data_IF_125897665489
#
_entry.id   IF_125897665489
#
_cell.length_a   1.000
_cell.length_b   1.000
_cell.length_c   1.000
_cell.angle_alpha   90.00
_cell.angle_beta   90.00
_cell.angle_gamma   90.00
#
_symmetry.space_group_name_H-M   'P 1'
#
loop_
_entity.id
_entity.type
_entity.pdbx_description
1 polymer ?
#
# COMPACT_ATOMS: atom_id res chain seq x y z
N UNK A 1 24.95 -4.98 -11.98
CA UNK A 1 23.93 -4.30 -11.08
C UNK A 1 25.08 -3.23 -10.42
N UNK A 2 26.17 -3.77 -9.66
CA UNK A 2 27.06 -3.31 -9.44
C UNK A 2 27.38 -1.55 -9.78
N UNK A 3 27.85 -1.47 -11.06
CA UNK A 3 27.86 -0.36 -12.11
C UNK A 3 26.58 0.43 -11.98
N UNK A 4 25.19 0.25 -12.28
CA UNK A 4 23.93 0.90 -12.10
C UNK A 4 24.27 1.78 -11.08
N UNK A 5 24.26 1.30 -9.67
CA UNK A 5 24.49 1.88 -8.20
C UNK A 5 25.15 2.64 -8.05
N UNK A 6 26.27 2.57 -8.93
CA UNK A 6 27.54 3.44 -8.59
C UNK A 6 27.68 4.50 -9.28
N UNK A 7 26.64 4.63 -10.49
CA UNK A 7 26.47 5.49 -11.41
C UNK A 7 25.18 5.76 -11.39
N UNK A 8 24.29 5.91 -10.12
CA UNK A 8 23.74 6.58 -9.52
C UNK A 8 22.57 6.39 -10.33
N UNK A 9 22.40 5.21 -11.36
CA UNK A 9 21.48 5.24 -12.50
C UNK A 9 20.09 4.76 -11.70
N UNK A 10 20.40 3.69 -10.38
CA UNK A 10 19.48 3.15 -9.75
C UNK A 10 19.74 3.15 -8.52
N UNK A 11 19.04 3.66 -7.38
CA UNK A 11 18.43 3.96 -5.96
C UNK A 11 18.64 2.69 -4.77
N UNK A 12 18.68 2.59 -4.09
CA UNK A 12 18.46 1.36 -3.30
C UNK A 12 18.22 1.71 -1.69
N UNK A 13 16.72 1.52 -1.50
CA UNK A 13 16.56 1.41 -0.06
C UNK A 13 17.42 1.30 0.92
N UNK A 14 16.73 2.40 2.24
CA UNK A 14 17.67 2.03 3.26
C UNK A 14 18.12 0.80 3.94
N UNK A 15 16.84 -0.44 4.09
CA UNK A 15 17.26 -1.92 4.34
C UNK A 15 18.41 -2.61 3.69
N UNK A 16 18.19 -2.48 2.24
CA UNK A 16 18.85 -3.03 1.41
C UNK A 16 20.69 -2.35 1.68
N UNK A 17 20.48 -1.08 1.70
CA UNK A 17 22.05 -0.39 1.66
C UNK A 17 22.50 -0.56 3.33
N UNK A 18 21.87 -1.18 4.20
CA UNK A 18 22.35 -1.18 5.54
C UNK A 18 22.57 -2.26 5.70
N UNK A 19 21.98 -3.61 4.95
CA UNK A 19 22.56 -4.89 5.47
C UNK A 19 23.89 -5.29 3.87
N UNK A 20 24.05 -4.56 3.24
CA UNK A 20 24.63 -4.55 2.08
C UNK A 20 26.48 -4.89 3.05
N UNK A 21 27.28 -5.99 2.77
CA UNK A 21 28.80 -6.51 3.56
C UNK A 21 27.87 -6.44 5.26
N UNK A 22 27.22 -6.70 5.49
CA UNK A 22 26.71 -7.04 6.96
C UNK A 22 25.82 -8.30 7.18
N UNK A 23 26.01 -9.15 8.81
CA UNK A 23 25.05 -10.20 8.92
C UNK A 23 23.26 -10.07 8.52
N UNK A 24 23.03 -8.67 8.74
CA UNK A 24 21.87 -8.05 8.27
C UNK A 24 21.29 -8.28 7.01
N UNK A 25 19.78 -9.33 7.10
CA UNK A 25 19.74 -10.07 5.63
C UNK A 25 18.41 -9.59 5.60
N UNK A 26 17.44 -8.75 6.30
CA UNK A 26 15.89 -8.46 5.84
C UNK A 26 16.38 -7.00 5.09
N UNK A 27 15.66 -7.01 3.93
CA UNK A 27 15.85 -5.62 3.10
C UNK A 27 14.31 -5.27 2.69
N UNK A 28 13.42 -5.85 2.96
CA UNK A 28 12.30 -5.15 2.51
C UNK A 28 11.62 -3.86 3.24
N UNK A 29 11.77 -2.97 2.73
CA UNK A 29 11.45 -1.58 3.82
C UNK A 29 9.49 -1.57 3.91
N UNK A 30 8.78 -1.96 3.56
CA UNK A 30 7.68 -1.96 3.75
C UNK A 30 6.95 -3.72 3.97
N UNK A 31 6.17 -3.13 5.10
CA UNK A 31 5.55 -4.58 5.64
C UNK A 31 3.78 -4.42 5.83
N UNK A 32 3.05 -4.98 5.27
CA UNK A 32 1.64 -4.96 5.64
C UNK A 32 1.12 -5.88 6.43
N UNK A 33 0.24 -5.48 7.27
CA UNK A 33 0.10 -6.75 8.61
C UNK A 33 -1.60 -6.40 8.89
N UNK A 34 -2.46 -7.62 8.24
CA UNK A 34 -3.82 -7.37 8.59
C UNK A 34 -4.09 -8.58 9.99
N UNK A 35 -4.97 -7.40 10.93
CA UNK A 35 -5.56 -8.22 12.13
C UNK A 35 -6.76 -8.19 11.86
N UNK A 36 -7.16 -9.47 12.67
CA UNK A 36 -8.60 -9.85 12.74
C UNK A 36 -9.06 -9.40 14.02
N UNK A 37 -10.41 -9.44 14.02
CA UNK A 37 -10.67 -9.21 15.59
C UNK A 37 -11.47 -10.37 16.30
N UNK A 38 -9.72 -10.89 16.81
CA UNK A 38 -9.40 -11.66 17.94
C UNK A 38 -8.22 -11.03 18.68
N UNK A 39 -8.06 -11.57 20.23
CA UNK A 39 -7.02 -11.18 21.13
C UNK A 39 -5.54 -11.82 19.98
N UNK A 40 -5.67 -12.98 19.76
CA UNK A 40 -5.03 -13.80 19.03
C UNK A 40 -4.50 -13.14 17.83
N UNK A 41 -4.72 -12.47 16.86
CA UNK A 41 -4.52 -11.89 16.05
C UNK A 41 -3.95 -10.48 16.38
N UNK A 42 -4.53 -9.88 17.13
CA UNK A 42 -3.95 -8.83 17.89
C UNK A 42 -2.42 -8.91 18.40
N UNK A 43 -2.43 -9.90 18.84
CA UNK A 43 -0.90 -10.41 19.61
C UNK A 43 -0.44 -10.91 18.54
N UNK A 44 -0.67 -11.62 17.47
CA UNK A 44 0.10 -11.78 16.40
C UNK A 44 0.85 -10.50 15.71
N UNK A 45 -0.08 -9.69 15.36
CA UNK A 45 0.38 -8.59 14.61
C UNK A 45 1.59 -7.56 15.70
N UNK A 46 0.73 -7.42 16.76
CA UNK A 46 1.75 -6.70 17.59
C UNK A 46 3.03 -7.17 18.04
N UNK A 47 3.44 -8.47 17.86
CA UNK A 47 4.81 -9.31 17.77
C UNK A 47 5.25 -8.99 16.40
N UNK A 48 4.91 -9.18 15.33
CA UNK A 48 5.13 -9.64 14.26
C UNK A 48 5.96 -7.69 13.97
N UNK A 49 4.95 -6.63 14.53
CA UNK A 49 5.41 -4.99 14.81
C UNK A 49 6.90 -4.61 15.05
N UNK A 50 7.12 -5.80 16.12
CA UNK A 50 8.13 -5.70 17.11
C UNK A 50 9.49 -6.28 16.17
N UNK A 51 9.06 -7.55 15.41
CA UNK A 51 10.11 -7.83 14.90
C UNK A 51 10.50 -7.35 13.38
N UNK A 52 9.49 -6.70 12.64
CA UNK A 52 10.30 -5.96 11.76
C UNK A 52 10.69 -4.67 11.55
N UNK A 53 9.98 -3.64 13.18
CA UNK A 53 10.62 -2.39 13.30
C UNK A 53 12.12 -2.66 14.04
N UNK A 54 12.17 -3.44 14.73
CA UNK A 54 13.40 -3.58 15.11
C UNK A 54 14.51 -3.63 13.99
N UNK A 55 14.12 -4.71 12.55
CA UNK A 55 15.08 -4.48 11.27
C UNK A 55 14.97 -3.62 10.03
N UNK A 56 14.25 -2.18 10.72
CA UNK A 56 14.38 -1.25 9.77
C UNK A 56 13.28 -0.91 8.83
N UNK A 57 12.06 -1.89 8.82
CA UNK A 57 11.07 -1.61 7.84
C UNK A 57 9.76 -1.07 8.68
N UNK A 58 9.25 -0.08 7.59
CA UNK A 58 8.19 0.56 8.03
C UNK A 58 6.76 0.00 7.98
N UNK A 59 5.77 -0.10 8.95
CA UNK A 59 4.71 -0.80 9.04
C UNK A 59 3.58 -0.56 8.26
N UNK A 60 2.45 -1.41 7.43
CA UNK A 60 0.99 -0.49 7.04
C UNK A 60 0.51 -1.49 8.19
N UNK A 61 -0.53 -1.76 8.68
CA UNK A 61 -1.87 -2.24 9.54
C UNK A 61 -3.25 -1.90 9.38
N UNK A 62 -3.53 -3.36 8.67
CA UNK A 62 -4.93 -2.55 8.69
C UNK A 62 -5.87 -3.51 10.16
N UNK A 63 -6.51 -2.20 10.39
CA UNK A 63 -6.98 -2.94 12.00
C UNK A 63 -8.71 -2.23 11.50
N UNK A 64 -9.15 -2.13 10.56
CA UNK A 64 -10.54 -1.93 10.54
C UNK A 64 -11.56 -2.67 10.67
N UNK A 65 -11.58 -4.43 10.66
CA UNK A 65 -12.03 -5.19 11.08
C UNK A 65 -12.29 -5.51 12.63
N UNK A 66 -11.59 -4.96 13.44
CA UNK A 66 -11.65 -4.88 15.21
C UNK A 66 -12.95 -4.33 15.16
N UNK A 67 -13.74 -4.94 16.16
CA UNK A 67 -14.83 -4.22 16.88
C UNK A 67 -15.58 -3.44 17.52
N UNK A 68 -16.02 -2.83 17.54
CA UNK A 68 -16.07 -1.20 18.09
C UNK A 68 -16.35 -1.64 19.24
N UNK A 69 -16.57 -0.01 19.84
CA UNK A 69 -17.12 0.26 21.74
C UNK A 69 -18.22 -0.14 21.73
N UNK A 70 -18.60 -1.13 22.89
CA UNK A 70 -19.99 -1.46 22.96
C UNK A 70 -20.26 -2.67 22.34
N UNK A 71 -19.55 -3.27 21.39
CA UNK A 71 -19.81 -4.79 20.76
C UNK A 71 -19.82 -5.59 21.49
N UNK A 72 -20.60 -7.11 21.43
CA UNK A 72 -21.00 -7.65 22.65
C UNK A 72 -19.45 -8.67 22.65
N UNK A 73 -18.70 -9.25 23.91
CA UNK A 73 -17.84 -9.76 23.98
C UNK A 73 -18.39 -11.22 25.04
N UNK A 74 -17.59 -11.97 25.00
CA UNK A 74 -17.64 -13.65 25.78
C UNK A 74 -18.80 -13.60 25.90
N UNK A 75 -20.22 -14.31 24.46
CA UNK A 75 -21.41 -14.51 24.41
C UNK A 75 -22.45 -13.29 25.06
N UNK A 76 -22.09 -12.20 25.15
CA UNK A 76 -22.60 -11.14 25.74
C UNK A 76 -22.61 -10.94 27.22
N UNK A 77 -21.80 -11.80 27.92
CA UNK A 77 -21.11 -11.22 29.16
C UNK A 77 -20.59 -10.03 29.59
N UNK A 78 -20.27 -9.49 28.45
CA UNK A 78 -19.38 -8.51 28.54
C UNK A 78 -19.04 -7.48 27.25
N UNK A 79 -19.20 -6.19 27.04
CA UNK A 79 -18.75 -5.27 25.77
C UNK A 79 -17.42 -4.84 25.85
N UNK A 80 -16.90 -4.94 24.61
CA UNK A 80 -16.05 -4.36 24.05
C UNK A 80 -15.63 -3.01 24.41
N UNK A 81 -14.47 -2.79 24.63
CA UNK A 81 -14.07 -0.97 25.42
C UNK A 81 -13.30 -0.22 24.44
N UNK A 82 -13.69 -0.14 22.65
CA UNK A 82 -13.51 0.15 21.54
C UNK A 82 -11.73 0.01 21.28
N UNK A 83 -11.77 0.41 20.33
CA UNK A 83 -10.75 -0.11 19.11
C UNK A 83 -9.20 0.66 20.02
N UNK A 84 -9.56 2.27 20.19
CA UNK A 84 -8.25 2.84 21.22
C UNK A 84 -7.13 2.26 21.88
N UNK A 85 -7.63 1.36 22.79
CA UNK A 85 -6.43 1.06 23.60
C UNK A 85 -5.65 -0.35 22.96
N UNK A 86 -6.13 -0.81 21.53
CA UNK A 86 -5.71 -1.93 20.83
C UNK A 86 -4.38 -0.84 19.20
N UNK A 87 -4.93 0.20 19.45
CA UNK A 87 -3.87 1.32 18.51
C UNK A 87 -3.12 1.98 19.61
N UNK A 88 -3.09 1.89 20.53
CA UNK A 88 -2.01 2.24 21.84
C UNK A 88 -0.82 1.31 21.95
N UNK A 89 -1.51 -0.65 21.88
CA UNK A 89 -0.18 -1.22 21.87
C UNK A 89 0.09 -1.15 20.41
N UNK A 90 -0.21 -1.31 19.61
CA UNK A 90 0.21 -0.99 17.95
C UNK A 90 0.99 0.40 17.76
N UNK A 91 1.37 1.31 18.48
CA UNK A 91 1.94 2.38 18.81
C UNK A 91 3.10 2.06 19.33
N UNK A 92 2.84 1.76 20.81
CA UNK A 92 3.60 0.72 21.56
C UNK A 92 4.77 -0.34 21.36
N UNK A 93 4.08 -1.21 20.41
CA UNK A 93 4.90 -2.02 19.83
C UNK A 93 6.15 -1.44 18.54
N UNK A 94 5.65 -0.55 17.69
CA UNK A 94 6.08 0.68 16.49
C UNK A 94 7.11 1.08 17.17
N UNK A 95 7.44 1.85 18.36
CA UNK A 95 7.77 2.99 19.20
C UNK A 95 9.07 1.90 19.97
N UNK A 96 9.07 0.42 20.38
CA UNK A 96 9.62 -0.45 21.43
C UNK A 96 10.65 -0.43 21.36
N UNK A 97 11.48 -0.59 19.50
CA UNK A 97 12.82 -0.67 18.95
C UNK A 97 13.28 0.24 17.89
N UNK A 98 14.54 0.87 18.01
CA UNK A 98 15.15 1.97 17.57
C UNK A 98 15.71 1.54 16.56
N UNK A 99 15.60 1.92 15.40
CA UNK A 99 16.05 1.39 13.97
C UNK A 99 18.19 2.06 14.03
N UNK A 100 18.97 1.53 14.78
CA UNK A 100 20.13 2.12 14.66
C UNK A 100 20.31 3.36 15.78
N UNK A 101 19.32 3.68 17.08
CA UNK A 101 19.58 4.60 17.93
C UNK A 101 19.24 5.98 17.33
N UNK A 102 18.97 6.19 16.03
CA UNK A 102 18.81 7.17 15.13
C UNK A 102 17.22 7.75 14.66
N UNK A 103 16.57 6.52 14.58
CA UNK A 103 15.32 6.51 13.73
C UNK A 103 14.54 5.54 14.60
N UNK A 104 13.01 6.09 14.86
CA UNK A 104 12.09 5.88 15.73
C UNK A 104 11.62 4.97 14.47
N UNK A 105 10.91 3.42 14.73
CA UNK A 105 9.67 2.70 14.35
C UNK A 105 9.13 3.93 13.71
N UNK A 106 8.06 3.65 12.67
CA UNK A 106 7.18 4.39 12.00
C UNK A 106 5.85 3.58 11.43
N UNK A 107 4.45 3.92 11.63
CA UNK A 107 3.55 2.76 11.04
C UNK A 107 2.35 3.81 10.67
N UNK A 108 1.47 3.33 10.03
CA UNK A 108 0.32 4.13 9.51
C UNK A 108 -0.70 2.91 9.69
N UNK A 109 -1.55 3.62 10.36
CA UNK A 109 -3.20 2.24 10.25
C UNK A 109 -4.37 2.63 9.86
N UNK A 110 -4.71 1.66 8.93
CA UNK A 110 -6.22 1.93 8.19
C UNK A 110 -7.12 1.33 8.90
N UNK A 111 -8.14 2.34 7.84
CA UNK A 111 -9.55 1.74 9.02
C UNK A 111 -10.70 2.64 7.97
N UNK A 112 -12.09 1.79 7.80
CA UNK A 112 -13.00 2.41 6.87
C UNK A 112 -13.63 3.72 7.55
N UNK A 113 -14.05 4.66 6.63
CA UNK A 113 -14.66 5.81 6.90
C UNK A 113 -15.83 5.33 7.74
N UNK A 114 -16.35 4.27 7.55
CA UNK A 114 -18.10 3.94 8.06
C UNK A 114 -18.00 3.46 9.20
N UNK A 115 -16.90 3.23 10.17
CA UNK A 115 -16.66 2.16 11.44
C UNK A 115 -17.32 3.40 12.69
N UNK A 116 -17.76 2.51 13.33
CA UNK A 116 -18.49 2.84 14.57
C UNK A 116 -18.05 3.99 15.24
N UNK A 117 -16.58 3.76 15.63
CA UNK A 117 -15.97 5.11 16.33
C UNK A 117 -15.24 5.69 15.66
N UNK A 118 -15.42 6.21 14.33
CA UNK A 118 -14.62 7.11 12.80
C UNK A 118 -14.31 8.46 13.60
N UNK A 119 -15.73 8.80 14.43
CA UNK A 119 -15.42 10.71 14.66
C UNK A 119 -14.10 10.44 15.93
N UNK A 120 -13.97 9.24 17.03
CA UNK A 120 -12.21 9.19 17.49
C UNK A 120 -11.60 9.10 17.11
N UNK A 121 -11.67 8.19 15.90
CA UNK A 121 -10.37 7.67 15.31
C UNK A 121 -9.98 9.19 14.48
N UNK A 122 -10.72 10.08 13.81
CA UNK A 122 -10.28 10.46 13.09
C UNK A 122 -9.55 11.65 13.86
N UNK A 123 -9.61 12.28 15.08
CA UNK A 123 -8.81 13.24 15.62
C UNK A 123 -7.67 12.57 16.65
N UNK A 124 -7.05 11.08 16.87
CA UNK A 124 -6.31 10.41 17.37
C UNK A 124 -4.84 10.99 17.30
N UNK A 125 -4.80 11.73 16.28
CA UNK A 125 -3.37 12.70 16.05
C UNK A 125 -2.89 13.82 16.56
N UNK A 126 -4.32 14.39 16.83
CA UNK A 126 -4.82 16.24 17.15
C UNK A 126 -3.93 16.18 18.73
N UNK A 127 -3.40 17.52 18.83
CA UNK A 127 -2.95 17.89 19.98
C UNK A 127 -4.10 18.26 21.06
N UNK A 128 -5.58 18.49 20.39
CA UNK A 128 -6.50 18.94 21.61
C UNK A 128 -7.13 17.13 22.61
N UNK A 129 -7.26 17.32 23.54
CA UNK A 129 -8.06 16.25 24.26
C UNK A 129 -6.74 15.67 24.92
N UNK A 130 -6.94 14.46 25.88
CA UNK A 130 -5.92 14.03 26.50
C UNK A 130 -5.39 13.01 25.89
N UNK A 131 -4.38 12.45 26.68
CA UNK A 131 -3.65 11.56 26.16
C UNK A 131 -4.38 9.62 26.41
N UNK A 132 -5.44 9.62 26.82
CA UNK A 132 -6.07 8.48 26.81
C UNK A 132 -6.68 8.55 25.72
N UNK A 133 -6.93 9.05 25.22
CA UNK A 133 -7.94 9.08 23.87
C UNK A 133 -6.79 9.38 22.53
N UNK A 134 -5.46 9.72 22.70
CA UNK A 134 -4.55 10.07 21.72
C UNK A 134 -3.79 8.50 21.75
N UNK A 135 -3.45 9.08 20.28
CA UNK A 135 -3.23 7.85 19.49
C UNK A 135 -1.50 8.43 18.76
N UNK A 136 -0.79 9.58 19.25
CA UNK A 136 -0.60 10.93 18.21
C UNK A 136 0.76 10.28 17.20
N UNK A 137 1.17 9.54 18.11
CA UNK A 137 2.83 8.88 17.32
C UNK A 137 2.38 7.51 15.65
N UNK A 138 1.53 7.52 15.24
CA UNK A 138 1.06 6.85 14.24
C UNK A 138 0.65 7.62 13.09
N UNK A 139 0.69 7.40 11.79
CA UNK A 139 -0.30 7.56 10.40
C UNK A 139 -1.23 7.06 10.44
N UNK A 140 -2.46 7.48 10.24
CA UNK A 140 -3.50 7.56 9.27
C UNK A 140 -3.88 6.96 8.16
N UNK A 141 -4.64 6.07 7.52
CA UNK A 141 -4.75 5.66 6.31
C UNK A 141 -6.63 5.55 6.46
N UNK A 142 -7.55 6.57 6.19
CA UNK A 142 -8.82 6.76 6.01
C UNK A 142 -9.37 6.24 4.81
N UNK A 143 -9.92 5.20 4.89
CA UNK A 143 -10.62 3.75 3.50
C UNK A 143 -11.66 4.22 2.88
N UNK A 144 -12.27 4.77 1.80
CA UNK A 144 -13.27 5.64 1.51
C UNK A 144 -13.58 4.87 -0.20
N UNK A 145 -15.33 4.39 -0.51
CA UNK A 145 -15.80 3.88 -1.39
C UNK A 145 -16.40 4.72 -2.36
N UNK A 146 -16.63 4.49 -3.06
CA UNK A 146 -17.65 5.04 -4.46
C UNK A 146 -19.08 5.35 -3.60
N UNK A 147 -19.74 4.45 -2.38
CA UNK A 147 -20.87 4.67 -1.97
C UNK A 147 -20.74 5.89 -1.04
N UNK A 148 -19.71 6.13 -0.23
CA UNK A 148 -19.41 7.56 0.97
C UNK A 148 -19.36 8.93 -0.58
N UNK A 149 -18.98 8.38 -1.85
CA UNK A 149 -18.88 9.91 -2.40
C UNK A 149 -20.15 9.94 -3.05
N UNK A 150 -20.97 8.42 -3.33
CA UNK A 150 -22.62 8.81 -3.95
C UNK A 150 -23.00 9.93 -2.78
N UNK A 151 -22.86 9.35 -1.53
CA UNK A 151 -23.67 10.20 -0.81
C UNK A 151 -23.47 11.51 0.04
N UNK A 152 -22.14 11.99 -0.06
CA UNK A 152 -21.82 13.07 0.11
C UNK A 152 -22.21 14.22 -1.59
N UNK A 153 -22.39 13.74 -2.36
CA UNK A 153 -22.60 14.39 -3.72
C UNK A 153 -24.03 14.76 -3.01
N UNK A 154 -24.96 14.07 -3.21
CA UNK A 154 -26.17 14.25 -3.14
C UNK A 154 -26.63 14.81 -1.42
N UNK A 155 -25.96 14.71 -0.62
CA UNK A 155 -26.19 15.45 0.69
C UNK A 155 -26.90 14.63 1.65
N UNK A 156 -26.21 13.19 1.31
CA UNK A 156 -26.83 12.02 1.94
C UNK A 156 -26.67 11.95 3.53
N UNK A 157 -26.90 10.46 4.02
CA UNK A 157 -26.26 10.43 5.62
C UNK A 157 -24.69 9.70 4.94
N UNK A 158 -23.96 8.93 6.37
CA UNK A 158 -23.13 8.17 6.43
C UNK A 158 -23.76 7.36 7.55
N UNK A 159 -23.84 6.23 7.53
CA UNK A 159 -24.25 5.53 8.57
C UNK A 159 -22.84 4.45 9.20
N UNK A 160 -22.61 4.74 10.35
CA UNK A 160 -21.62 3.99 11.21
C UNK A 160 -21.60 2.60 11.99
N UNK A 161 -21.04 1.96 11.50
CA UNK A 161 -21.26 0.54 11.88
C UNK A 161 -20.05 -0.18 12.86
N UNK A 162 -20.26 -0.95 13.57
CA UNK A 162 -19.17 -2.06 13.81
C UNK A 162 -19.12 -3.36 13.07
N UNK A 163 -18.25 -3.70 12.79
CA UNK A 163 -18.03 -4.29 11.43
C UNK A 163 -18.52 -5.74 11.93
N UNK A 164 -18.23 -5.90 13.04
CA UNK A 164 -19.02 -7.22 13.76
C UNK A 164 -20.53 -7.19 13.69
N UNK A 165 -20.93 -6.39 13.80
CA UNK A 165 -22.63 -5.82 13.85
C UNK A 165 -23.13 -6.15 12.51
N UNK A 166 -22.57 -6.23 11.43
CA UNK A 166 -22.73 -6.51 10.42
C UNK A 166 -21.98 -7.49 9.34
N UNK A 167 -22.18 -8.39 9.45
CA UNK A 167 -21.37 -9.97 8.84
C UNK A 167 -21.51 -9.29 7.83
N UNK A 168 -20.03 -9.95 7.33
CA UNK A 168 -19.27 -9.93 5.56
C UNK A 168 -19.60 -8.51 5.16
N UNK A 169 -19.81 -7.45 5.77
CA UNK A 169 -19.54 -6.06 5.68
C UNK A 169 -18.41 -5.40 5.03
N UNK A 170 -17.47 -5.93 6.51
CA UNK A 170 -16.02 -5.52 6.28
C UNK A 170 -15.75 -5.87 4.52
N UNK A 171 -15.56 -7.47 4.71
CA UNK A 171 -15.02 -8.16 3.51
C UNK A 171 -15.65 -7.51 2.22
N UNK A 172 -16.86 -7.50 2.24
CA UNK A 172 -17.37 -6.53 0.72
C UNK A 172 -16.85 -5.44 0.43
N UNK A 173 -16.61 -4.46 1.67
CA UNK A 173 -16.23 -3.51 1.43
C UNK A 173 -15.06 -3.14 0.41
N UNK A 174 -14.18 -4.21 0.25
CA UNK A 174 -12.75 -4.34 -0.61
C UNK A 174 -12.95 -5.27 -1.46
N UNK A 175 -13.75 -6.43 -1.53
CA UNK A 175 -13.53 -7.36 -2.22
C UNK A 175 -14.78 -7.19 -3.70
N UNK A 176 -16.20 -6.41 -3.11
CA UNK A 176 -17.33 -6.70 -3.79
C UNK A 176 -17.90 -5.40 -3.88
N UNK A 177 -17.80 -3.81 -4.47
CA UNK A 177 -18.49 -2.61 -4.11
C UNK A 177 -20.38 -3.14 -3.89
N UNK A 178 -20.82 -3.52 -5.22
CA UNK A 178 -22.10 -3.46 -5.01
C UNK A 178 -22.53 -4.63 -4.13
N UNK A 179 -21.94 -5.57 -3.67
CA UNK A 179 -22.12 -6.27 -2.40
C UNK A 179 -22.52 -5.47 -0.77
N UNK A 180 -21.19 -4.92 -0.88
CA UNK A 180 -21.00 -3.92 -0.08
C UNK A 180 -22.24 -2.87 0.10
N UNK A 181 -22.69 -2.25 -0.92
CA UNK A 181 -23.93 -1.50 -0.93
C UNK A 181 -24.93 -2.23 -0.70
N UNK A 182 -25.36 -3.07 -0.71
CA UNK A 182 -26.60 -4.06 -0.57
C UNK A 182 -26.77 -4.38 0.86
N UNK A 183 -25.56 -4.77 1.38
CA UNK A 183 -25.54 -5.14 3.09
C UNK A 183 -25.28 -4.23 3.59
N UNK A 184 -24.70 -2.78 3.26
CA UNK A 184 -24.92 -1.82 4.32
C UNK A 184 -26.19 -1.00 4.29
N UNK A 185 -26.80 -0.77 2.71
CA UNK A 185 -28.35 -0.40 3.22
C UNK A 185 -29.14 -1.07 3.43
N UNK A 186 -29.18 -2.73 3.41
CA UNK A 186 -29.97 -3.20 4.28
C UNK A 186 -29.70 -2.84 6.18
N UNK A 187 -28.02 -3.01 6.31
CA UNK A 187 -27.99 -3.09 7.67
C UNK A 187 -28.48 -1.47 8.19
N UNK A 188 -28.63 -0.29 7.42
CA UNK A 188 -29.65 0.70 8.11
C UNK A 188 -30.71 0.63 7.92
N UNK A 189 -31.46 -0.26 7.61
CA UNK A 189 -33.07 -0.97 7.50
C UNK A 189 -33.23 -1.07 8.81
N UNK A 190 -32.38 -2.61 9.08
CA UNK A 190 -32.85 -3.05 10.56
C UNK A 190 -32.71 -2.38 11.69
N UNK A 191 -33.76 -2.68 12.53
CA UNK A 191 -33.43 -1.11 13.57
C UNK A 191 -33.00 -2.28 15.14
N UNK A 192 -32.45 -3.65 15.08
CA UNK A 192 -31.75 -4.31 15.54
C UNK A 192 -30.46 -4.09 15.93
N UNK A 193 -29.72 -3.59 14.80
CA UNK A 193 -27.96 -3.37 14.13
C UNK A 193 -27.89 -1.83 15.17
N UNK A 194 -26.84 -1.48 16.31
CA UNK A 194 -26.83 -0.75 16.81
C UNK A 194 -26.00 0.36 15.49
N UNK A 195 -26.11 1.90 15.12
CA UNK A 195 -25.86 2.13 14.36
C UNK A 195 -25.65 3.85 14.76
N UNK A 196 -25.19 4.60 14.24
CA UNK A 196 -25.00 5.89 14.13
C UNK A 196 -25.73 7.16 12.57
N UNK A 197 -25.61 8.18 12.61
CA UNK A 197 -26.02 8.65 11.05
C UNK A 197 -25.26 9.74 11.00
N UNK A 198 -24.45 10.15 10.76
CA UNK A 198 -24.08 11.63 10.08
C UNK A 198 -24.03 11.95 8.92
N UNK A 199 -24.43 13.29 8.64
CA UNK A 199 -24.04 13.88 7.37
C UNK A 199 -22.82 13.36 6.31
N UNK A 200 -22.63 13.23 5.40
CA UNK A 200 -21.34 13.09 4.70
C UNK A 200 -20.73 13.72 4.56
N UNK A 201 -21.21 15.19 4.15
CA UNK A 201 -20.68 16.63 4.32
C UNK A 201 -19.75 16.94 5.78
N UNK A 202 -20.44 16.53 6.82
CA UNK A 202 -19.61 17.07 7.99
C UNK A 202 -18.71 15.97 8.44
N UNK A 203 -18.90 14.11 8.28
CA UNK A 203 -17.96 13.56 8.22
C UNK A 203 -16.78 14.20 7.44
N UNK A 204 -17.09 14.03 6.24
CA UNK A 204 -15.90 14.63 4.98
C UNK A 204 -14.78 15.85 5.40
N UNK A 205 -15.46 16.68 5.69
CA UNK A 205 -14.91 18.12 6.97
C UNK A 205 -14.24 17.76 7.57
N UNK A 206 -14.68 17.12 8.51
CA UNK A 206 -13.73 16.67 10.12
C UNK A 206 -12.56 15.91 9.26
N UNK A 207 -12.58 14.96 8.06
CA UNK A 207 -11.24 14.65 7.67
C UNK A 207 -10.28 15.43 7.22
N UNK A 208 -10.97 16.16 6.33
CA UNK A 208 -10.00 17.43 5.63
C UNK A 208 -9.52 18.22 6.78
N UNK A 209 -10.21 18.73 7.78
CA UNK A 209 -9.65 19.63 8.76
C UNK A 209 -8.57 18.62 9.95
N UNK A 210 -8.53 17.45 10.03
CA UNK A 210 -7.77 16.60 10.82
C UNK A 210 -6.33 16.45 9.78
N UNK A 211 -6.80 16.20 8.59
CA UNK A 211 -5.52 16.12 7.45
C UNK A 211 -4.48 17.25 7.21
N UNK A 212 -5.47 18.69 7.57
CA UNK A 212 -4.71 19.53 7.11
C UNK A 212 -4.27 20.23 8.38
N UNK A 213 -4.66 19.98 9.47
CA UNK A 213 -3.88 20.40 10.62
C UNK A 213 -2.65 19.05 11.11
N UNK A 214 -3.10 17.83 10.84
CA UNK A 214 -1.56 16.99 10.84
C UNK A 214 -0.72 16.60 10.23
N UNK A 215 -1.16 16.61 8.45
CA UNK A 215 -0.29 16.45 7.69
C UNK A 215 -0.40 14.89 7.19
N UNK A 216 -0.59 14.00 7.86
CA UNK A 216 -0.70 12.89 8.13
C UNK A 216 -1.65 11.69 8.56
N UNK A 217 -2.60 12.13 8.02
CA UNK A 217 -3.88 11.20 7.64
C UNK A 217 -3.90 11.33 5.69
N UNK A 218 -3.63 9.76 5.49
CA UNK A 218 -4.17 8.85 4.31
C UNK A 218 -5.11 8.53 3.91
N UNK A 219 -5.91 9.10 2.15
CA UNK A 219 -7.08 8.88 1.94
C UNK A 219 -6.82 7.67 0.75
N UNK A 220 -8.02 6.80 1.51
CA UNK A 220 -7.55 5.69 0.44
C UNK A 220 -8.62 4.98 -0.07
N UNK A 221 -8.63 5.21 -1.35
CA UNK A 221 -10.27 4.68 -2.18
C UNK A 221 -10.13 3.28 -2.03
N UNK A 222 -10.77 2.39 -1.74
CA UNK A 222 -10.57 0.93 -1.55
C UNK A 222 -10.77 0.49 -3.07
N UNK A 223 -11.76 1.20 -3.68
CA UNK A 223 -12.29 0.27 -4.84
C UNK A 223 -11.40 0.89 -6.11
N UNK A 224 -10.95 1.89 -5.85
CA UNK A 224 -10.04 2.10 -7.08
C UNK A 224 -8.16 1.29 -6.70
N UNK A 225 -8.33 1.27 -5.13
CA UNK A 225 -6.94 0.05 -5.35
C UNK A 225 -7.14 -1.34 -5.68
N UNK A 226 -8.42 -1.80 -5.36
CA UNK A 226 -8.62 -3.07 -6.08
C UNK A 226 -8.88 -3.20 -7.53
N UNK A 227 -9.60 -2.07 -8.42
CA UNK A 227 -9.50 -2.33 -9.40
C UNK A 227 -9.09 -2.06 -10.35
N UNK A 228 -7.87 -1.11 -10.57
CA UNK A 228 -6.76 -0.45 -10.71
C UNK A 228 -5.59 -1.29 -11.05
N UNK A 229 -5.50 -2.33 -9.63
CA UNK A 229 -3.80 -2.57 -8.64
C UNK A 229 -3.87 -4.16 -9.79
N UNK A 230 -3.09 -4.50 -9.90
CA UNK A 230 -1.89 -5.56 -10.29
C UNK A 230 -2.81 -7.50 -10.08
N UNK A 231 -3.87 -7.19 -9.53
CA UNK A 231 -4.19 -8.44 -8.45
C UNK A 231 -5.83 -8.36 -9.17
N UNK A 232 -6.28 -9.81 -9.02
CA UNK A 232 -7.70 -10.15 -9.32
C UNK A 232 -8.58 -9.60 -7.78
N UNK A 233 -9.56 -9.12 -7.68
CA UNK A 233 -9.86 -8.73 -6.72
C UNK A 233 -11.22 -9.66 -5.62
N UNK A 234 -11.27 -10.28 -6.75
CA UNK A 234 -12.24 -11.55 -6.50
C UNK A 234 -11.45 -13.10 -5.64
N UNK A 235 -10.18 -13.23 -6.26
CA UNK A 235 -8.63 -14.10 -5.47
C UNK A 235 -8.16 -13.42 -4.28
N UNK A 236 -7.83 -11.78 -4.71
CA UNK A 236 -6.57 -11.40 -4.02
C UNK A 236 -7.03 -9.93 -3.34
N UNK A 237 -7.87 -10.17 -2.91
CA UNK A 237 -8.81 -8.34 -2.64
C UNK A 237 -7.43 -7.18 -2.19
N UNK A 238 -7.35 -6.47 -1.84
CA UNK A 238 -6.52 -5.72 -0.98
C UNK A 238 -7.26 -4.57 0.05
N UNK A 239 -6.82 -5.11 0.99
CA UNK A 239 -7.42 -4.51 2.57
C UNK A 239 -6.92 -3.43 2.84
N UNK A 240 -5.73 -2.67 2.23
CA UNK A 240 -5.21 -2.16 2.88
C UNK A 240 -3.43 -1.62 2.40
N UNK A 241 -2.79 -0.41 2.48
CA UNK A 241 -1.54 -0.47 2.23
C UNK A 241 -0.39 -0.05 3.25
N UNK A 242 0.57 0.41 2.57
CA UNK A 242 2.01 0.28 3.74
C UNK A 242 2.04 1.29 4.66
N UNK A 243 3.27 2.02 5.20
CA UNK A 243 3.47 3.21 5.81
C UNK A 243 3.02 4.48 4.82
N UNK A 244 3.57 4.58 3.75
CA UNK A 244 4.07 5.93 3.06
C UNK A 244 2.42 5.72 1.97
N UNK A 245 1.32 4.63 2.00
CA UNK A 245 0.20 4.36 0.94
C UNK A 245 0.86 4.68 -0.41
N UNK A 246 1.85 4.13 -0.73
CA UNK A 246 2.55 3.88 -2.05
C UNK A 246 2.23 2.49 -2.60
N UNK A 247 2.25 1.81 -1.88
CA UNK A 247 1.89 -0.07 -2.36
C UNK A 247 0.81 -0.67 -1.76
N UNK A 248 0.03 -1.55 -2.37
CA UNK A 248 -1.28 -2.11 -2.30
C UNK A 248 -0.82 -3.40 -2.74
N UNK A 249 -0.85 -4.25 -1.40
CA UNK A 249 -0.49 -5.46 -1.33
C UNK A 249 -1.82 -6.37 -0.55
N UNK A 250 -2.11 -7.54 -0.99
CA UNK A 250 -2.80 -8.46 -0.44
C UNK A 250 -2.51 -8.87 0.93
N UNK A 251 -2.89 -8.86 1.77
CA UNK A 251 -2.93 -9.95 2.99
C UNK A 251 -3.90 -10.92 3.50
N UNK A 252 -3.83 -11.21 4.42
CA UNK A 252 -4.86 -12.11 5.34
C UNK A 252 -4.21 -11.85 6.92
N UNK A 253 -4.99 -12.00 8.04
CA UNK A 253 -4.49 -11.80 9.13
C UNK A 253 -4.32 -13.37 9.63
N UNK A 254 -3.43 -12.95 10.74
CA UNK A 254 -2.79 -14.24 11.26
C UNK A 254 -3.62 -14.44 12.39
N UNK A 255 -3.73 -16.00 12.50
CA UNK A 255 -4.31 -16.36 14.19
C UNK A 255 -3.24 -16.86 15.26
N UNK A 256 -2.23 -16.81 15.32
CA UNK A 256 -1.02 -16.75 15.86
C UNK A 256 0.05 -16.34 15.28
N UNK A 257 1.12 -16.23 16.07
CA UNK A 257 2.25 -15.93 15.87
C UNK A 257 3.59 -16.75 14.54
N UNK A 258 2.96 -17.83 14.73
CA UNK A 258 3.66 -18.97 13.55
C UNK A 258 2.61 -19.17 12.90
N UNK A 259 1.74 -19.22 12.62
CA UNK A 259 0.53 -19.14 11.34
C UNK A 259 1.22 -19.27 10.31
N UNK A 260 1.20 -20.14 9.14
CA UNK A 260 1.57 -20.27 8.34
C UNK A 260 0.66 -19.92 6.79
N UNK A 261 -1.05 -19.83 6.90
CA UNK A 261 -1.84 -19.41 6.21
C UNK A 261 -2.17 -17.98 5.89
N UNK A 262 -1.99 -17.09 7.05
CA UNK A 262 -2.11 -16.02 7.18
C UNK A 262 -0.56 -15.22 6.16
N UNK A 263 -1.30 -13.89 6.02
CA UNK A 263 -0.32 -13.53 4.88
C UNK A 263 0.01 -12.04 5.34
N UNK A 264 1.24 -11.92 5.47
CA UNK A 264 2.39 -10.55 5.83
C UNK A 264 2.62 -10.22 4.44
N UNK A 265 2.18 -8.93 3.94
CA UNK A 265 3.01 -8.70 2.67
C UNK A 265 4.01 -7.93 2.79
N UNK A 266 5.22 -7.78 2.56
CA UNK A 266 6.81 -7.55 2.16
C UNK A 266 6.80 -6.92 0.57
N UNK A 267 7.15 -5.20 0.57
CA UNK A 267 7.90 -5.16 -0.42
C UNK A 267 9.84 -4.49 -0.20
N UNK A 268 10.04 -4.63 -1.23
CA UNK A 268 11.29 -4.45 -1.61
C UNK A 268 11.51 -3.49 -2.49
N UNK A 269 12.19 -2.02 -1.71
CA UNK A 269 12.20 -0.79 -2.94
C UNK A 269 13.51 -0.69 -3.81
N UNK A 270 13.11 -0.03 -4.59
CA UNK A 270 14.10 0.57 -5.67
C UNK A 270 14.04 1.56 -6.34
N UNK A 271 14.25 2.50 -6.32
CA UNK A 271 13.91 3.89 -7.83
C UNK A 271 15.15 3.89 -8.94
N UNK A 272 14.70 3.84 -9.97
CA UNK A 272 15.41 4.54 -11.58
C UNK A 272 15.48 6.29 -11.65
N UNK A 273 16.43 6.61 -11.82
CA UNK A 273 16.91 8.00 -11.69
C UNK A 273 16.39 8.47 -12.98
N UNK A 274 15.44 8.96 -13.02
CA UNK A 274 15.00 9.65 -14.55
C UNK A 274 16.01 11.11 -14.65
N UNK A 275 16.91 11.39 -14.19
CA UNK A 275 17.52 12.63 -14.20
C UNK A 275 18.89 11.78 -15.44
N UNK A 276 19.32 10.71 -15.70
CA UNK A 276 20.12 10.15 -16.74
C UNK A 276 19.31 9.36 -17.61
N UNK A 277 18.42 9.19 -17.51
CA UNK A 277 17.53 9.07 -18.99
C UNK A 277 17.45 10.04 -19.88
N UNK A 278 17.63 9.76 -21.33
CA UNK A 278 18.11 10.86 -22.28
C UNK A 278 16.88 10.43 -23.60
N UNK A 279 16.34 9.12 -23.89
CA UNK A 279 15.52 8.30 -24.51
C UNK A 279 15.02 7.90 -23.74
N UNK A 280 13.53 7.20 -24.25
CA UNK A 280 12.50 6.08 -23.73
C UNK A 280 13.19 4.65 -23.35
N UNK A 281 13.88 4.38 -24.86
CA UNK A 281 14.64 2.91 -24.65
C UNK A 281 15.96 3.05 -23.87
N UNK A 282 16.54 4.24 -23.30
CA UNK A 282 17.41 4.09 -22.03
C UNK A 282 16.75 3.45 -20.90
N UNK A 283 15.62 3.29 -20.61
CA UNK A 283 14.77 2.48 -19.34
C UNK A 283 15.22 1.57 -19.28
N UNK A 284 14.94 0.75 -20.41
CA UNK A 284 15.26 -1.08 -20.55
C UNK A 284 16.52 -1.63 -19.75
N UNK A 285 17.88 -1.19 -19.30
CA UNK A 285 19.13 -1.35 -18.71
C UNK A 285 19.02 -1.22 -17.35
N UNK A 286 18.38 -0.11 -16.83
CA UNK A 286 18.21 -0.08 -14.88
C UNK A 286 16.72 -0.75 -14.83
N UNK A 287 15.75 -0.87 -15.48
CA UNK A 287 14.74 -1.45 -15.31
C UNK A 287 14.83 -2.72 -15.15
N UNK A 288 15.57 -3.47 -16.21
CA UNK A 288 15.99 -4.91 -16.13
C UNK A 288 17.08 -4.91 -15.01
N UNK A 289 17.73 -4.48 -14.58
CA UNK A 289 18.42 -4.77 -13.65
C UNK A 289 18.51 -4.59 -12.30
N UNK A 290 17.22 -3.66 -11.97
CA UNK A 290 16.38 -3.28 -11.06
C UNK A 290 15.50 -4.41 -10.24
N UNK A 291 14.83 -4.75 -11.29
CA UNK A 291 13.84 -5.88 -11.31
C UNK A 291 14.85 -7.40 -11.13
N UNK A 292 15.94 -7.33 -11.53
CA UNK A 292 16.66 -9.09 -11.47
C UNK A 292 16.83 -8.86 -10.23
N UNK A 293 17.89 -7.63 -9.58
CA UNK A 293 18.49 -7.30 -8.64
C UNK A 293 17.57 -7.23 -7.31
N UNK A 294 16.27 -7.00 -7.05
CA UNK A 294 15.26 -7.26 -6.55
C UNK A 294 15.02 -8.53 -5.92
N UNK A 295 14.49 -8.89 -6.85
CA UNK A 295 14.06 -10.53 -7.13
C UNK A 295 14.88 -11.46 -6.44
N UNK A 296 16.45 -11.35 -6.96
CA UNK A 296 17.24 -12.16 -5.80
C UNK A 296 16.91 -11.63 -4.33
N UNK A 297 17.14 -10.57 -4.11
CA UNK A 297 17.11 -10.01 -2.79
C UNK A 297 16.20 -11.25 -1.99
N UNK A 298 14.93 -11.23 -2.78
CA UNK A 298 13.84 -11.57 -2.15
C UNK A 298 13.56 -13.55 -1.66
N UNK A 299 14.89 -13.72 -2.72
CA UNK A 299 15.21 -15.23 -1.90
C UNK A 299 16.55 -15.29 -1.20
N UNK A 300 17.16 -14.18 -1.01
CA UNK A 300 18.37 -14.29 -0.40
C UNK A 300 17.87 -13.94 1.44
N UNK A 301 16.84 -12.99 1.58
CA UNK A 301 16.57 -12.45 2.75
C UNK A 301 16.38 -13.27 3.70
N UNK A 302 16.39 -13.28 4.80
CA UNK A 302 15.88 -13.87 6.11
C UNK A 302 14.41 -13.35 6.30
N UNK A 303 13.01 -14.08 7.08
CA UNK A 303 12.41 -13.63 6.72
C UNK A 303 11.92 -13.78 8.69
N UNK A 304 11.73 -12.76 9.61
CA UNK A 304 11.24 -13.26 10.67
C UNK A 304 10.48 -13.90 11.27
N UNK A 305 9.20 -13.98 10.31
CA UNK A 305 7.91 -14.25 10.71
C UNK A 305 7.77 -14.93 9.21
N UNK A 306 7.38 -16.20 9.20
CA UNK A 306 6.74 -17.51 8.40
C UNK A 306 5.67 -17.21 7.34
N UNK A 307 4.54 -16.30 7.86
CA UNK A 307 3.57 -15.73 6.76
C UNK A 307 4.43 -14.65 5.89
N UNK A 308 5.15 -13.82 6.57
CA UNK A 308 5.97 -13.03 5.76
C UNK A 308 7.00 -13.85 4.36
N UNK A 309 7.12 -14.99 5.01
CA UNK A 309 7.73 -15.83 3.44
C UNK A 309 7.27 -16.23 2.99
N UNK A 310 6.03 -16.65 3.22
CA UNK A 310 4.92 -17.62 2.75
C UNK A 310 4.71 -16.33 1.20
N UNK A 311 3.95 -15.34 2.16
CA UNK A 311 2.95 -14.67 0.98
C UNK A 311 4.42 -13.93 0.06
N UNK A 312 5.69 -13.76 0.40
CA UNK A 312 6.40 -13.25 -0.47
C UNK A 312 7.40 -14.12 -1.61
N UNK A 313 7.25 -15.08 -1.31
CA UNK A 313 7.86 -16.08 -2.09
C UNK A 313 6.27 -17.05 -3.21
N UNK A 314 5.27 -16.76 -2.65
CA UNK A 314 4.20 -16.47 -3.49
C UNK A 314 3.77 -15.90 -4.54
N UNK A 315 4.02 -14.33 -4.46
CA UNK A 315 3.67 -13.44 -5.18
C UNK A 315 5.24 -12.39 -5.74
N UNK A 316 6.35 -12.54 -5.14
CA UNK A 316 7.83 -11.81 -5.54
C UNK A 316 7.26 -10.45 -5.50
N UNK A 317 6.57 -9.67 -4.54
CA UNK A 317 6.64 -8.07 -5.29
C UNK A 317 7.38 -7.05 -4.51
N UNK A 318 7.33 -6.51 -6.07
CA UNK A 318 8.79 -5.61 -5.86
C UNK A 318 8.09 -4.07 -6.04
N UNK A 319 8.79 -3.23 -5.68
CA UNK A 319 8.20 -1.55 -5.50
C UNK A 319 9.39 -0.76 -6.21
N UNK A 320 9.40 -0.89 -7.54
CA UNK A 320 10.20 -0.07 -8.24
C UNK A 320 9.83 1.55 -8.24
N UNK A 321 10.12 2.73 -8.15
CA UNK A 321 9.93 4.05 -8.25
C UNK A 321 10.65 4.81 -8.89
N UNK A 322 10.67 6.43 -8.70
CA UNK A 322 11.08 7.50 -9.96
C UNK A 322 12.13 8.16 -8.41
N UNK A 323 12.65 8.42 -9.17
CA UNK A 323 13.69 9.64 -8.32
C UNK A 323 13.98 10.43 -9.40
N UNK A 324 14.39 11.98 -8.97
CA UNK A 324 15.28 12.91 -9.84
C UNK A 324 14.06 13.89 -11.09
N UNK A 325 12.52 13.22 -10.63
CA UNK A 325 12.05 13.90 -11.44
C UNK A 325 12.02 15.48 -11.98
N UNK A 326 12.49 16.02 -11.14
CA UNK A 326 12.05 17.69 -11.30
C UNK A 326 13.53 17.96 -12.18
N UNK A 327 14.55 17.23 -11.47
CA UNK A 327 16.14 17.61 -12.81
C UNK A 327 15.52 17.02 -14.33
N UNK A 328 14.64 16.22 -14.32
CA UNK A 328 14.37 15.37 -15.80
C UNK A 328 13.40 16.70 -16.15
N UNK A 329 12.32 17.04 -15.69
CA UNK A 329 11.70 18.10 -16.29
C UNK A 329 12.47 19.00 -16.57
N UNK A 330 12.89 19.84 -15.47
CA UNK A 330 14.18 21.17 -16.34
C UNK A 330 14.93 20.82 -17.36
N UNK A 331 15.68 19.45 -17.36
CA UNK A 331 16.49 19.27 -18.56
C UNK A 331 15.90 19.32 -19.75
N UNK A 332 14.30 19.07 -19.41
CA UNK A 332 13.68 19.04 -20.69
C UNK A 332 12.56 20.44 -20.89
N UNK A 333 13.56 21.43 -20.83
CA UNK A 333 12.05 22.71 -20.73
C UNK A 333 11.29 23.03 -20.10
N UNK A 334 11.22 21.70 -19.37
CA UNK A 334 9.48 21.93 -18.95
C UNK A 334 9.27 21.61 -17.14
N UNK A 335 8.19 21.99 -16.09
CA UNK A 335 8.34 22.03 -14.99
C UNK A 335 7.16 21.62 -14.04
N UNK A 336 6.67 21.71 -13.22
CA UNK A 336 5.27 21.13 -12.64
C UNK A 336 4.31 22.23 -12.58
N UNK A 337 4.23 23.48 -13.07
CA UNK A 337 3.02 24.22 -13.14
C UNK A 337 2.69 24.24 -14.69
N UNK A 338 3.69 24.18 -15.54
CA UNK A 338 3.23 23.97 -16.64
C UNK A 338 3.99 22.90 -17.36
N UNK A 339 4.05 21.34 -17.04
CA UNK A 339 4.29 20.41 -17.50
C UNK A 339 3.88 20.02 -19.05
N UNK A 340 5.02 19.40 -19.91
CA UNK A 340 4.85 18.77 -21.00
C UNK A 340 4.33 17.20 -20.77
N UNK A 341 2.68 17.02 -20.97
CA UNK A 341 2.38 16.14 -20.46
C UNK A 341 2.67 15.07 -21.35
N UNK A 342 2.57 15.26 -23.13
CA UNK A 342 3.26 13.77 -23.53
C UNK A 342 4.61 13.54 -23.69
N UNK A 343 5.31 14.23 -23.09
CA UNK A 343 6.57 14.00 -22.90
C UNK A 343 6.66 13.25 -21.66
N UNK A 344 6.25 13.49 -20.98
CA UNK A 344 5.72 12.58 -19.26
C UNK A 344 5.25 11.55 -19.60
N UNK A 345 4.09 11.21 -20.17
CA UNK A 345 3.17 9.88 -20.64
C UNK A 345 4.20 9.48 -21.51
N UNK A 346 4.74 9.23 -22.73
CA UNK A 346 6.17 8.63 -23.22
C UNK A 346 7.03 7.95 -22.13
N UNK A 347 7.56 8.83 -21.47
CA UNK A 347 8.58 8.30 -20.43
C UNK A 347 8.09 7.20 -19.41
N UNK A 348 6.63 7.76 -18.81
CA UNK A 348 6.30 6.66 -18.12
C UNK A 348 5.60 5.43 -18.60
N UNK A 349 5.28 5.75 -19.64
CA UNK A 349 4.93 4.66 -20.70
C UNK A 349 5.88 3.55 -20.71
N UNK A 350 7.67 4.31 -20.99
CA UNK A 350 8.73 3.29 -21.30
C UNK A 350 8.90 2.54 -20.23
N UNK A 351 8.78 3.28 -19.24
CA UNK A 351 9.26 3.08 -17.77
C UNK A 351 8.58 1.63 -17.36
N UNK A 352 7.14 1.76 -17.22
CA UNK A 352 6.35 0.78 -16.99
C UNK A 352 6.50 -0.67 -17.94
N UNK A 353 6.58 0.10 -18.95
CA UNK A 353 6.64 -1.45 -20.29
C UNK A 353 7.64 -2.15 -20.03
N UNK A 354 8.85 -1.51 -19.65
CA UNK A 354 10.52 -2.23 -19.38
C UNK A 354 10.35 -2.62 -18.16
N UNK A 355 9.87 -2.77 -16.76
CA UNK A 355 9.63 -3.06 -15.48
C UNK A 355 9.02 -4.52 -16.12
N UNK A 356 8.03 -4.32 -16.53
CA UNK A 356 6.75 -5.58 -16.82
C UNK A 356 7.56 -6.43 -17.83
N UNK A 357 8.32 -6.00 -18.69
CA UNK A 357 8.53 -6.88 -19.82
C UNK A 357 10.18 -7.98 -18.93
N UNK A 358 10.42 -6.84 -18.29
CA UNK A 358 11.75 -7.30 -17.41
C UNK A 358 11.44 -8.72 -16.76
N UNK A 359 10.56 -8.52 -15.81
CA UNK A 359 9.95 -9.51 -15.33
C UNK A 359 9.03 -10.75 -15.87
N UNK A 360 8.78 -10.68 -16.87
CA UNK A 360 8.14 -11.63 -18.09
C UNK A 360 9.77 -12.01 -18.75
N UNK A 361 10.18 -11.58 -19.02
CA UNK A 361 11.67 -12.33 -19.43
C UNK A 361 12.34 -13.00 -17.93
N UNK A 362 12.43 -12.67 -17.16
CA UNK A 362 12.51 -13.66 -16.28
C UNK A 362 11.71 -14.60 -15.64
N UNK A 363 10.30 -14.87 -15.89
CA UNK A 363 9.45 -15.59 -15.83
C UNK A 363 9.99 -16.97 -16.59
N UNK A 364 10.19 -16.47 -17.96
CA UNK A 364 11.08 -17.45 -19.31
C UNK A 364 11.63 -18.30 -18.43
N UNK A 365 13.04 -17.07 -17.87
CA UNK A 365 14.56 -18.08 -17.43
C UNK A 365 13.92 -18.64 -15.55
N UNK A 366 13.28 -18.08 -15.23
CA UNK A 366 13.31 -18.79 -13.44
C UNK A 366 11.59 -18.96 -13.11
N UNK A 367 10.87 -19.26 -14.28
CA UNK A 367 9.19 -19.29 -14.18
C UNK A 367 8.56 -18.49 -13.23
N UNK A 368 7.03 -18.36 -13.79
CA UNK A 368 6.35 -17.57 -13.09
C UNK A 368 6.15 -17.46 -11.65
N UNK A 369 5.64 -16.33 -10.68
CA UNK A 369 5.81 -16.45 -9.19
C UNK A 369 4.45 -17.74 -9.17
N UNK A 370 4.44 -18.38 -8.26
CA UNK A 370 3.40 -19.07 -7.52
C UNK A 370 2.23 -18.74 -7.61
N UNK A 371 1.72 -17.27 -7.40
CA UNK A 371 0.43 -16.82 -7.24
C UNK A 371 0.59 -16.01 -8.55
N UNK A 372 0.73 -16.48 -9.77
CA UNK A 372 0.55 -15.73 -11.08
C UNK A 372 -0.82 -15.92 -11.72
N UNK A 373 -1.57 -16.60 -10.89
CA UNK A 373 -2.68 -16.59 -11.32
C UNK A 373 -3.66 -15.74 -10.36
N UNK A 374 -3.44 -15.10 -9.74
CA UNK A 374 -4.10 -14.53 -8.43
C UNK A 374 -4.08 -12.88 -9.41
N UNK A 375 -3.04 -12.36 -10.11
CA UNK A 375 -2.70 -11.66 -11.14
C UNK A 375 -3.47 -11.16 -12.01
N UNK A 376 -3.82 -10.05 -12.77
CA UNK A 376 -4.06 -9.50 -14.10
C UNK A 376 -3.19 -9.89 -15.28
N UNK A 377 -1.88 -9.74 -14.66
CA UNK A 377 -0.59 -10.13 -15.87
C UNK A 377 -0.94 -11.50 -16.07
N UNK A 378 -0.72 -12.41 -15.37
CA UNK A 378 -1.21 -13.92 -15.67
C UNK A 378 -2.96 -14.23 -16.33
N UNK A 379 -3.45 -12.77 -17.04
CA UNK A 379 -4.20 -13.26 -18.05
C UNK A 379 -4.27 -12.07 -19.26
N UNK A 380 -2.57 -11.62 -19.18
CA UNK A 380 -2.30 -10.56 -20.24
C UNK A 380 -2.67 -9.75 -20.26
N UNK A 381 -3.70 -8.97 -18.83
CA UNK A 381 -4.01 -7.61 -18.27
C UNK A 381 -2.48 -6.47 -18.29
N UNK A 382 -2.69 -5.91 -18.70
CA UNK A 382 -1.77 -4.44 -18.09
C UNK A 382 -2.04 -3.39 -18.04
N UNK A 383 -1.57 -2.51 -16.97
CA UNK A 383 -1.70 -1.07 -16.37
C UNK A 383 -2.39 -0.54 -17.58
N UNK A 384 -1.95 -0.04 -18.03
CA UNK A 384 -2.51 0.53 -19.76
C UNK A 384 -4.11 0.26 -20.40
N UNK A 385 -4.35 -1.21 -19.98
CA UNK A 385 -6.05 -1.32 -19.67
C UNK A 385 -6.45 -1.14 -18.53
N UNK A 386 -6.11 -1.09 -17.36
CA UNK A 386 -6.96 -0.96 -16.35
C UNK A 386 -6.84 0.46 -15.48
N UNK A 387 -6.02 1.30 -15.80
CA UNK A 387 -6.51 2.93 -15.52
C UNK A 387 -7.66 3.31 -15.16
N UNK A 388 -8.16 4.71 -14.85
CA UNK A 388 -9.21 5.20 -15.17
C UNK A 388 -9.22 5.47 -16.42
N UNK A 389 -10.09 5.69 -17.36
CA UNK A 389 -10.04 5.54 -18.51
C UNK A 389 -10.89 7.70 -19.16
N UNK A 390 -11.50 7.72 -17.64
CA UNK A 390 -11.87 9.59 -17.75
C UNK A 390 -10.50 10.48 -18.28
N UNK A 391 -8.98 9.78 -17.70
CA UNK A 391 -7.89 10.35 -17.72
C UNK A 391 -7.72 11.30 -18.78
N UNK A 392 -8.13 10.02 -20.24
CA UNK A 392 -7.94 10.28 -21.68
C UNK A 392 -8.82 11.53 -22.45
N UNK A 393 -9.63 11.68 -21.47
CA UNK A 393 -10.47 13.16 -21.76
C UNK A 393 -9.29 14.54 -21.53
N UNK A 394 -8.18 14.06 -20.25
CA UNK A 394 -7.71 15.25 -20.49
C UNK A 394 -6.05 15.23 -21.10
N UNK A 395 -5.84 14.20 -20.85
CA UNK A 395 -5.01 13.93 -21.18
C UNK A 395 -5.01 12.49 -22.43
N UNK A 396 -4.84 12.35 -23.28
CA UNK A 396 -5.09 11.07 -24.68
C UNK A 396 -4.36 10.36 -24.46
N UNK A 397 -4.02 9.17 -24.40
CA UNK A 397 -2.73 7.90 -23.69
C UNK A 397 -2.52 7.25 -25.31
N UNK A 398 -1.70 7.24 -25.63
CA UNK A 398 -1.36 6.57 -27.11
C UNK A 398 -0.17 5.76 -26.86
N UNK A 399 -0.44 4.30 -27.17
CA UNK A 399 0.96 3.19 -26.87
C UNK A 399 1.75 3.10 -27.80
N UNK A 400 2.83 3.43 -27.49
CA UNK A 400 4.55 3.78 -28.55
C UNK A 400 5.01 2.17 -28.08
N UNK A 401 4.89 1.34 -27.17
CA UNK A 401 6.02 0.41 -26.80
C UNK A 401 5.08 -0.68 -27.43
N UNK A 402 5.93 -1.50 -27.45
CA UNK A 402 4.84 -3.40 -28.19
C UNK A 402 4.15 -4.13 -27.05
N UNK A 403 3.09 -3.16 -26.55
CA UNK A 403 2.04 -3.98 -25.70
C UNK A 403 1.65 -5.32 -25.93
N UNK A 404 1.41 -5.54 -27.26
CA UNK A 404 0.97 -6.59 -28.18
C UNK A 404 1.50 -7.67 -27.71
N UNK A 405 2.96 -7.45 -28.57
CA UNK A 405 4.00 -8.49 -27.78
C UNK A 405 3.94 -9.08 -26.34
N UNK A 406 3.77 -7.90 -25.79
CA UNK A 406 4.36 -8.39 -24.00
C UNK A 406 2.87 -8.48 -23.84
N UNK A 407 1.58 -8.43 -24.03
CA UNK A 407 0.36 -9.00 -23.03
C UNK A 407 0.44 -10.67 -23.47
N UNK A 408 0.77 -10.94 -25.08
CA UNK A 408 0.48 -12.14 -25.49
C UNK A 408 1.77 -13.14 -24.88
N UNK A 409 3.10 -12.40 -24.24
CA UNK A 409 3.87 -12.96 -23.66
C UNK A 409 3.27 -13.49 -22.44
N UNK A 410 2.76 -12.51 -21.45
CA UNK A 410 2.38 -12.47 -20.13
C UNK A 410 1.74 -13.88 -19.95
N UNK A 411 0.73 -13.57 -21.00
CA UNK A 411 -0.43 -14.54 -20.92
C UNK A 411 0.06 -16.55 -21.60
N UNK A 412 1.28 -16.12 -21.90
CA UNK A 412 2.27 -17.74 -22.40
C UNK A 412 2.65 -18.23 -21.38
N UNK A 413 3.54 -17.36 -20.74
CA UNK A 413 5.28 -17.38 -19.85
C UNK A 413 4.48 -16.88 -18.46
N UNK A 414 3.01 -15.69 -17.78
CA UNK A 414 3.53 -15.55 -16.48
C UNK A 414 4.10 -14.63 -16.48
N UNK A 415 4.05 -13.71 -14.99
CA UNK A 415 5.26 -12.77 -14.50
C UNK A 415 5.87 -13.27 -13.55
N UNK A 416 7.08 -12.66 -13.21
CA UNK A 416 7.95 -13.44 -12.02
C UNK A 416 7.54 -12.62 -10.82
N UNK A 417 7.32 -11.37 -11.21
CA UNK A 417 6.86 -10.52 -9.94
C UNK A 417 5.48 -9.76 -10.18
N UNK A 418 4.56 -10.49 -9.02
CA UNK A 418 3.00 -9.93 -9.05
C UNK A 418 3.07 -8.38 -8.75
N UNK A 419 3.49 -7.77 -8.59
CA UNK A 419 3.60 -6.17 -8.55
C UNK A 419 5.16 -5.64 -9.19
N UNK A 420 5.27 -4.27 -9.26
CA UNK A 420 6.74 -4.35 -9.89
C UNK A 420 6.81 -2.55 -9.56
N UNK A 421 5.62 -1.86 -9.78
CA UNK A 421 6.00 -0.19 -9.02
C UNK A 421 5.63 0.41 -8.32
N UNK A 422 6.20 1.55 -7.50
CA UNK A 422 5.75 2.18 -6.33
C UNK A 422 6.20 3.60 -6.21
N UNK A 423 5.52 4.14 -6.45
CA UNK A 423 5.62 6.09 -6.31
C UNK A 423 6.42 6.47 -4.80
N UNK A 424 7.27 5.62 -3.98
CA UNK A 424 7.42 5.87 -2.93
C UNK A 424 8.35 7.04 -2.70
N UNK A 425 8.38 7.97 -1.78
CA UNK A 425 9.12 8.83 -1.46
C UNK A 425 10.46 8.35 -0.75
N UNK A 426 11.34 8.77 -1.77
CA UNK A 426 12.83 8.10 -1.36
C UNK A 426 13.81 8.63 -0.25
N UNK A 427 13.31 9.55 -0.06
CA UNK A 427 13.95 10.30 1.16
C UNK A 427 15.91 10.37 1.15
N UNK A 428 16.24 9.52 2.16
CA UNK A 428 18.03 9.68 2.54
C UNK A 428 18.35 9.24 1.30
N UNK A 429 17.37 8.04 0.41
CA UNK A 429 18.37 7.41 -0.50
C UNK A 429 18.45 7.91 -1.45
N UNK A 430 17.45 8.72 -2.07
CA UNK A 430 17.90 10.08 -3.05
C UNK A 430 18.81 10.92 -2.92
N UNK A 431 19.12 11.36 -1.49
CA UNK A 431 20.18 11.99 -1.47
C UNK A 431 21.99 11.86 -1.42
N UNK A 432 22.15 10.23 -1.32
CA UNK A 432 23.54 9.56 -1.79
C UNK A 432 23.64 10.22 -3.29
N UNK A 433 22.33 9.93 -4.42
CA UNK A 433 22.72 10.28 -5.85
C UNK A 433 22.79 11.89 -6.02
N UNK A 434 22.62 13.11 -5.01
CA UNK A 434 22.13 14.11 -5.44
C UNK A 434 20.88 14.22 -6.01
N UNK A 435 19.63 13.77 -5.98
CA UNK A 435 18.59 13.52 -6.91
C UNK A 435 17.79 13.78 -5.70
N UNK A 436 16.15 14.48 -6.16
CA UNK A 436 15.02 14.75 -5.97
C UNK A 436 14.55 13.41 -5.59
N UNK A 437 13.48 13.67 -4.08
CA UNK A 437 12.88 12.56 -3.64
C UNK A 437 12.10 11.57 -4.23
N UNK A 438 11.62 12.10 -5.36
CA UNK A 438 10.16 11.13 -5.79
C UNK A 438 9.80 11.93 -7.16
N UNK A 439 8.70 11.63 -7.15
CA UNK A 439 7.73 12.70 -8.62
C UNK A 439 6.86 13.96 -7.47
N UNK A 440 6.73 14.46 -6.73
CA UNK A 440 6.29 15.91 -6.25
C UNK A 440 7.50 16.31 -6.40
N UNK A 441 7.25 18.02 -6.27
CA UNK A 441 7.73 19.09 -6.40
C UNK A 441 8.76 19.15 -5.08
N UNK A 442 10.44 19.19 -5.72
CA UNK A 442 11.09 19.47 -4.49
C UNK A 442 10.89 20.45 -3.11
N UNK A 443 11.14 19.96 -2.40
CA UNK A 443 10.97 21.09 -1.02
C UNK A 443 12.17 21.47 -0.33
#
# INVERSE_FOLDING_TARGET
YYDAVSTFDISLPTPVMAGVRTPQRQFSSCVLIETADSLDSINATTSSIVKYVSQKAGIGIGAGSIRALGSPIRNGDAYHTGVIPFYKMFQSATRSCSQGGVRNGAATLYYPIWHYEIEDLLVLKNNKGTEDNRVRHMDYGVQFSKLFYERLISGGNITLFSPHDVPGLYDAFFADQDKFKELYESAERKTSIRKKSIPASQLFASFMEERKNTGRIYLQNVDHANEHSSFKTDVAPIKQSNLCCEIDLPTKPLNDFNDEEGEIALCTLSAVNWGNIRKPEDFKKPCELAVRGLDALLTYQDYPVKAAQASTIKRRPLGIGIINLAFFLAKNDTNYSNPNLDLIDEYAEAWSYYLIKASADLAIEQGACPGNNETKYGDGITPNQTYKKDVDDLVPHTERMDWTGLRKQLGETGIRNSTLMALMPSETSAQISNSTNGIEPPR
#
